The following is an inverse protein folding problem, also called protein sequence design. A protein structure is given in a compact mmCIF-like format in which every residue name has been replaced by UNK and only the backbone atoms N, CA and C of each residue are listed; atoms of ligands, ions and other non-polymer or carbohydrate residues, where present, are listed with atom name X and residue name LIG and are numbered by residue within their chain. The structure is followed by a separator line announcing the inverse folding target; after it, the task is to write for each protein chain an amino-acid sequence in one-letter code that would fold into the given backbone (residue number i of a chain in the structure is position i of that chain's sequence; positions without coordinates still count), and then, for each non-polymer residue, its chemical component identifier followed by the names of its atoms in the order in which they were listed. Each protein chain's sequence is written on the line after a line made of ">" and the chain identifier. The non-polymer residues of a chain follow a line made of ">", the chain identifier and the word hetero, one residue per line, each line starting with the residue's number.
data_IF_387512737831
#
_entry.id   IF_387512737831
#
_cell.length_a   1.000
_cell.length_b   1.000
_cell.length_c   1.000
_cell.angle_alpha   90.00
_cell.angle_beta   90.00
_cell.angle_gamma   90.00
#
_symmetry.space_group_name_H-M   'P 1'
#
loop_
_entity.id
_entity.type
_entity.pdbx_description
1 polymer ?
#
# COMPACT_ATOMS: atom_id res chain seq x y z
N UNK A 1 -8.95 -21.14 -19.49
CA UNK A 1 -10.04 -20.38 -17.94
C UNK A 1 -9.10 -19.45 -17.49
N UNK A 2 -9.32 -18.44 -17.50
CA UNK A 2 -8.71 -16.64 -17.71
C UNK A 2 -7.98 -16.46 -16.66
N UNK A 3 -7.68 -17.19 -16.12
CA UNK A 3 -6.67 -17.23 -14.83
C UNK A 3 -5.12 -17.06 -15.40
N UNK A 4 -4.67 -17.49 -16.33
CA UNK A 4 -3.14 -17.38 -16.80
C UNK A 4 -2.64 -16.02 -17.21
N UNK A 5 -3.60 -15.16 -17.65
CA UNK A 5 -3.08 -13.71 -17.39
C UNK A 5 -2.63 -13.10 -16.04
N UNK A 6 -2.82 -13.84 -14.83
CA UNK A 6 -2.68 -13.73 -14.09
C UNK A 6 -1.51 -14.15 -13.32
N UNK A 7 -1.77 -15.96 -13.22
CA UNK A 7 -0.76 -17.06 -13.02
C UNK A 7 0.30 -17.10 -13.93
N UNK A 8 0.22 -17.16 -15.05
CA UNK A 8 1.30 -17.03 -16.06
C UNK A 8 2.59 -16.65 -15.17
N UNK A 9 2.32 -15.04 -15.56
CA UNK A 9 3.14 -14.43 -14.72
C UNK A 9 3.69 -14.20 -13.26
N UNK A 10 2.64 -14.40 -12.76
CA UNK A 10 3.10 -14.75 -11.33
C UNK A 10 4.37 -16.11 -10.96
N UNK A 11 3.97 -16.95 -12.19
CA UNK A 11 4.78 -18.53 -12.15
C UNK A 11 6.39 -17.92 -12.66
N UNK A 12 5.94 -17.48 -13.61
CA UNK A 12 7.64 -16.66 -13.94
C UNK A 12 8.36 -16.01 -13.15
N UNK A 13 7.64 -15.20 -12.52
CA UNK A 13 8.48 -14.06 -11.17
C UNK A 13 8.91 -15.43 -10.44
N UNK A 14 8.04 -16.39 -9.95
CA UNK A 14 8.23 -17.31 -8.41
C UNK A 14 9.31 -18.41 -8.96
N UNK A 15 9.41 -18.79 -10.42
CA UNK A 15 10.47 -19.70 -10.91
C UNK A 15 11.74 -18.98 -11.34
N UNK A 16 11.55 -17.54 -11.38
CA UNK A 16 12.87 -16.74 -11.65
C UNK A 16 13.59 -16.32 -10.27
N UNK A 17 12.63 -16.07 -9.16
CA UNK A 17 12.89 -15.50 -7.94
C UNK A 17 12.62 -16.43 -6.98
N UNK A 18 12.97 -17.99 -6.72
CA UNK A 18 13.27 -18.74 -5.80
C UNK A 18 13.33 -18.19 -4.15
N UNK A 19 14.07 -16.95 -4.44
CA UNK A 19 13.94 -16.25 -2.93
C UNK A 19 13.35 -14.93 -3.36
N UNK A 20 12.16 -14.13 -2.58
CA UNK A 20 11.58 -13.38 -3.20
C UNK A 20 11.42 -12.46 -1.78
N UNK A 21 11.67 -10.99 -1.75
CA UNK A 21 11.38 -10.24 -0.68
C UNK A 21 9.77 -9.85 -0.89
N UNK A 22 9.01 -9.74 0.71
CA UNK A 22 7.46 -10.27 0.45
C UNK A 22 6.93 -8.73 -0.08
N UNK A 23 7.91 -7.96 0.23
CA UNK A 23 7.63 -6.25 -0.02
C UNK A 23 7.51 -6.61 -2.08
N UNK A 24 8.24 -6.76 -2.33
CA UNK A 24 8.50 -6.82 -3.88
C UNK A 24 7.02 -7.76 -4.39
N UNK A 25 7.00 -8.95 -3.93
CA UNK A 25 6.24 -10.02 -4.24
C UNK A 25 4.94 -8.97 -3.97
N UNK A 26 4.59 -8.83 -3.23
CA UNK A 26 3.03 -7.36 -3.12
C UNK A 26 3.24 -6.67 -3.97
N UNK A 27 4.23 -6.22 -4.24
CA UNK A 27 4.15 -5.22 -5.38
C UNK A 27 4.12 -5.80 -7.15
N UNK A 28 4.79 -7.01 -7.35
CA UNK A 28 4.63 -7.38 -8.65
C UNK A 28 2.92 -8.07 -8.82
N UNK A 29 2.53 -8.34 -7.52
CA UNK A 29 1.62 -8.83 -7.64
C UNK A 29 0.59 -7.61 -8.32
N UNK A 30 0.55 -6.63 -7.76
CA UNK A 30 -0.08 -5.12 -8.16
C UNK A 30 -0.15 -4.83 -9.00
N UNK A 31 1.27 -5.35 -10.36
CA UNK A 31 1.50 -4.69 -11.19
C UNK A 31 0.96 -5.70 -12.28
N UNK A 32 1.14 -7.13 -11.87
CA UNK A 32 0.38 -7.99 -13.15
C UNK A 32 -0.96 -7.93 -12.90
N UNK A 33 -1.79 -7.93 -11.77
CA UNK A 33 -3.02 -8.05 -11.59
C UNK A 33 -3.62 -6.89 -12.35
N UNK A 34 -2.68 -5.33 -12.41
CA UNK A 34 -3.15 -4.28 -12.97
C UNK A 34 -3.09 -4.15 -14.70
N UNK A 35 -2.26 -5.39 -14.78
CA UNK A 35 -1.44 -5.31 -16.40
C UNK A 35 -2.50 -6.05 -17.47
N UNK A 36 -3.24 -7.15 -16.65
CA UNK A 36 -4.12 -8.47 -16.87
C UNK A 36 -5.72 -7.66 -17.63
N UNK A 37 -5.59 -6.76 -17.08
CA UNK A 37 -6.89 -5.56 -18.06
C UNK A 37 -8.46 -6.66 -17.98
N UNK A 38 -8.33 -7.10 -16.30
CA UNK A 38 -9.56 -8.08 -16.50
C UNK A 38 -10.90 -7.10 -17.14
N UNK A 39 -11.66 -7.56 -17.27
CA UNK A 39 -13.20 -7.50 -17.48
C UNK A 39 -13.90 -7.49 -16.71
N UNK A 40 -15.53 -6.53 -16.26
CA UNK A 40 -16.25 -6.50 -15.15
C UNK A 40 -16.71 -8.38 -14.70
N UNK A 41 -16.87 -8.71 -15.92
CA UNK A 41 -17.18 -10.46 -15.03
C UNK A 41 -15.96 -11.37 -14.86
N UNK A 42 -14.87 -10.65 -15.42
CA UNK A 42 -13.45 -11.74 -14.68
C UNK A 42 -12.81 -10.83 -13.61
N UNK A 43 -13.44 -9.79 -13.11
CA UNK A 43 -13.11 -9.27 -11.89
C UNK A 43 -14.03 -9.45 -10.78
N UNK A 44 -15.26 -9.64 -11.33
CA UNK A 44 -16.08 -10.84 -10.25
C UNK A 44 -15.90 -11.50 -9.78
N UNK A 45 -15.56 -12.86 -10.44
CA UNK A 45 -15.36 -14.13 -10.66
C UNK A 45 -14.15 -14.12 -9.62
N UNK A 46 -13.34 -13.28 -10.08
CA UNK A 46 -12.17 -13.13 -8.76
C UNK A 46 -12.19 -12.89 -7.70
N UNK A 47 -13.20 -11.65 -7.74
CA UNK A 47 -13.45 -11.33 -5.99
C UNK A 47 -13.96 -12.62 -5.32
N UNK A 48 -14.67 -13.55 -5.98
CA UNK A 48 -15.49 -14.40 -5.62
C UNK A 48 -14.69 -15.47 -4.79
N UNK A 49 -13.41 -15.28 -5.55
CA UNK A 49 -12.49 -16.47 -4.82
C UNK A 49 -11.42 -15.65 -4.06
N UNK A 50 -10.65 -14.35 -4.18
CA UNK A 50 -10.03 -14.03 -2.75
C UNK A 50 -10.60 -12.67 -2.50
N UNK A 51 -12.05 -12.29 -2.20
CA UNK A 51 -12.39 -11.28 -1.45
C UNK A 51 -12.14 -9.98 -2.57
N UNK A 52 -12.97 -8.89 -2.09
CA UNK A 52 -13.13 -7.73 -2.95
C UNK A 52 -12.01 -6.92 -3.29
N UNK A 53 -10.60 -7.21 -2.71
CA UNK A 53 -9.35 -6.36 -3.42
C UNK A 53 -8.35 -7.78 -4.11
N UNK A 54 -8.57 -8.06 -5.18
CA UNK A 54 -8.16 -8.53 -6.35
C UNK A 54 -6.64 -9.05 -5.68
N UNK A 55 -6.01 -7.90 -5.88
CA UNK A 55 -4.58 -8.38 -5.87
C UNK A 55 -3.86 -8.10 -4.44
N UNK A 56 -4.53 -8.20 -3.49
CA UNK A 56 -4.00 -8.33 -1.74
C UNK A 56 -4.65 -9.78 -1.40
N UNK A 57 -5.79 -10.12 -2.03
CA UNK A 57 -6.45 -11.53 -1.81
C UNK A 57 -5.86 -12.83 -2.40
N UNK A 58 -5.20 -12.78 -4.20
CA UNK A 58 -4.04 -13.62 -4.58
C UNK A 58 -2.98 -13.44 -3.94
N UNK A 59 -2.40 -12.40 -3.37
CA UNK A 59 -1.17 -12.17 -2.84
C UNK A 59 -1.43 -13.11 -1.14
N UNK A 60 -2.13 -12.61 -0.56
CA UNK A 60 -2.94 -13.76 0.88
C UNK A 60 -2.54 -15.33 0.78
N UNK A 61 -3.71 -15.86 -0.84
CA UNK A 61 -3.19 -16.67 -0.60
C UNK A 61 -2.50 -17.13 -1.00
N UNK A 62 -1.15 -16.50 -2.03
CA UNK A 62 0.13 -17.04 -2.02
C UNK A 62 0.88 -17.18 -0.66
N UNK A 63 0.75 -15.96 0.22
CA UNK A 63 1.21 -16.51 1.72
C UNK A 63 1.18 -17.27 2.29
N UNK A 64 -0.63 -17.56 2.41
CA UNK A 64 -1.02 -18.68 3.38
C UNK A 64 -1.08 -20.06 2.54
N UNK A 65 -0.34 -20.26 1.43
CA UNK A 65 0.21 -21.56 0.95
C UNK A 65 -1.92 -22.35 0.38
N UNK A 66 -2.19 -21.45 0.50
CA UNK A 66 -3.54 -21.80 -0.50
C UNK A 66 -3.99 -20.98 -1.48
N UNK A 67 -2.88 -20.94 -2.53
CA UNK A 67 -2.47 -20.54 -3.49
C UNK A 67 -3.70 -20.64 -4.40
N UNK A 68 -5.24 -19.67 -5.12
CA UNK A 68 -5.98 -20.20 -5.56
C UNK A 68 -5.20 -20.60 -7.34
N UNK A 69 -4.34 -20.06 -7.53
CA UNK A 69 -4.01 -20.79 -8.53
C UNK A 69 -2.80 -21.83 -8.35
N UNK A 70 -3.29 -23.39 -8.98
CA UNK A 70 -2.86 -24.44 -8.38
C UNK A 70 -1.43 -24.67 -8.50
N UNK A 71 -0.70 -24.18 -9.46
CA UNK A 71 0.37 -24.61 -10.36
C UNK A 71 1.58 -23.11 -9.58
N UNK A 72 1.20 -22.17 -9.17
CA UNK A 72 2.12 -21.54 -8.39
C UNK A 72 3.11 -22.53 -7.21
N UNK A 73 4.71 -21.72 -7.54
CA UNK A 73 5.62 -22.52 -6.00
C UNK A 73 4.58 -22.25 -4.71
N UNK A 74 4.92 -23.03 -4.31
CA UNK A 74 4.68 -23.00 -2.74
C UNK A 74 5.79 -22.20 -1.41
N UNK A 75 5.85 -20.77 -1.31
CA UNK A 75 6.36 -20.23 -1.12
C UNK A 75 6.12 -20.35 0.75
N UNK A 76 6.19 -21.73 1.39
CA UNK A 76 5.86 -21.77 2.41
C UNK A 76 6.92 -21.52 4.05
N UNK A 77 8.09 -21.43 2.99
CA UNK A 77 8.84 -20.96 4.24
C UNK A 77 9.62 -19.31 4.27
N UNK A 78 9.93 -18.63 5.44
CA UNK A 78 10.58 -17.19 5.17
C UNK A 78 11.17 -17.06 6.71
N UNK A 79 12.59 -15.90 5.79
CA UNK A 79 13.46 -15.44 6.70
C UNK A 79 13.36 -13.89 6.71
N UNK A 80 13.95 -13.59 7.91
CA UNK A 80 14.29 -12.15 7.62
C UNK A 80 15.85 -12.08 7.93
N UNK A 81 16.42 -11.02 7.01
CA UNK A 81 17.59 -10.16 6.69
C UNK A 81 17.36 -9.03 6.20
N UNK A 82 18.43 -8.22 6.81
CA UNK A 82 18.62 -6.79 6.59
C UNK A 82 17.75 -5.89 7.09
N UNK A 83 16.62 -6.69 7.90
CA UNK A 83 14.92 -6.19 8.16
C UNK A 83 14.06 -6.07 7.02
N UNK A 84 14.28 -6.95 6.45
CA UNK A 84 12.93 -7.21 5.30
C UNK A 84 12.55 -8.79 5.67
N UNK A 85 11.43 -9.07 5.33
CA UNK A 85 11.12 -10.47 5.08
C UNK A 85 11.36 -10.77 3.60
N UNK A 86 11.91 -12.66 3.59
CA UNK A 86 12.04 -13.12 2.24
C UNK A 86 11.29 -14.55 2.69
N UNK A 87 10.86 -14.41 1.55
CA UNK A 87 9.88 -15.53 1.25
C UNK A 87 10.60 -16.97 0.19
N UNK A 88 10.79 -18.03 0.57
CA UNK A 88 11.41 -19.14 -0.19
C UNK A 88 10.23 -20.15 -0.26
N UNK A 89 10.58 -21.19 -1.53
CA UNK A 89 10.10 -22.77 -1.09
C UNK A 89 11.23 -23.88 -0.26
N UNK A 90 10.79 -24.43 0.61
CA UNK A 90 11.10 -25.27 1.56
C UNK A 90 11.89 -26.50 1.24
N UNK A 91 11.36 -27.06 -0.24
CA UNK A 91 12.14 -28.06 -0.92
C UNK A 91 13.12 -28.40 -1.50
N UNK A 92 14.05 -26.52 -1.32
CA UNK A 92 14.98 -26.43 -1.83
C UNK A 92 16.44 -25.81 -0.82
N UNK A 93 17.91 -26.22 -1.27
CA UNK A 93 18.64 -25.86 -0.03
C UNK A 93 18.95 -24.58 -0.85
N UNK A 94 18.68 -23.70 0.27
CA UNK A 94 19.74 -21.99 0.14
C UNK A 94 21.26 -22.04 0.87
N UNK A 95 21.62 -21.47 0.27
CA UNK A 95 23.23 -21.44 0.94
C UNK A 95 23.04 -19.50 1.44
N UNK A 96 23.92 -19.25 2.23
CA UNK A 96 23.80 -17.68 2.32
C UNK A 96 24.43 -16.77 1.22
N UNK A 97 25.32 -17.12 0.09
CA UNK A 97 25.48 -16.56 -1.04
C UNK A 97 23.96 -16.34 -1.81
N UNK A 98 22.87 -17.04 -1.70
CA UNK A 98 21.55 -17.41 -2.44
C UNK A 98 20.77 -16.50 -1.85
N UNK A 99 20.91 -15.96 -0.64
CA UNK A 99 20.36 -14.85 -0.15
C UNK A 99 20.61 -13.30 0.07
N UNK A 100 22.19 -13.35 -0.31
CA UNK A 100 23.19 -12.12 -0.53
C UNK A 100 22.91 -11.94 -1.82
N UNK A 101 22.30 -12.71 -2.68
CA UNK A 101 22.25 -12.55 -4.49
C UNK A 101 21.03 -12.36 -4.36
N UNK A 102 20.25 -12.52 -3.54
CA UNK A 102 18.26 -12.49 -4.01
C UNK A 102 18.05 -10.91 -2.66
N UNK A 103 19.15 -10.55 -2.06
CA UNK A 103 19.80 -9.41 -1.58
C UNK A 103 19.75 -8.20 -2.71
N UNK A 104 20.68 -8.61 -3.55
CA UNK A 104 21.28 -7.39 -4.51
C UNK A 104 20.22 -7.53 -5.74
N UNK A 105 19.35 -8.33 -6.03
CA UNK A 105 18.34 -8.33 -6.71
C UNK A 105 17.32 -7.62 -6.63
N UNK A 106 17.00 -7.49 -5.24
CA UNK A 106 16.20 -6.86 -4.58
C UNK A 106 16.71 -5.20 -4.68
N UNK A 107 17.45 -4.89 -4.29
CA UNK A 107 18.15 -3.46 -4.24
C UNK A 107 18.13 -3.09 -5.38
N UNK A 108 18.59 -3.93 -6.82
CA UNK A 108 18.06 -3.41 -7.98
C UNK A 108 16.93 -3.09 -8.45
N UNK A 109 15.88 -3.61 -8.16
CA UNK A 109 14.85 -3.07 -8.24
C UNK A 109 14.03 -2.39 -7.48
N UNK A 110 14.97 -1.89 -6.52
CA UNK A 110 13.94 -0.70 -5.79
C UNK A 110 13.24 0.29 -6.61
N UNK A 111 14.10 0.74 -7.42
CA UNK A 111 13.50 2.45 -8.41
C UNK A 111 12.05 1.66 -9.14
N UNK A 112 12.60 0.65 -10.06
CA UNK A 112 10.86 -0.02 -10.35
C UNK A 112 9.54 -0.25 -9.49
N UNK A 113 10.11 -0.90 -8.32
CA UNK A 113 9.25 -0.91 -7.36
C UNK A 113 8.84 0.24 -6.39
N UNK A 114 9.24 1.47 -6.52
CA UNK A 114 8.57 2.39 -6.25
C UNK A 114 8.23 3.17 -6.90
N UNK A 115 8.20 2.80 -8.31
CA UNK A 115 7.41 3.37 -9.45
C UNK A 115 5.83 2.48 -9.62
N UNK A 116 6.32 1.28 -9.64
CA UNK A 116 4.89 0.55 -9.34
C UNK A 116 4.49 0.86 -7.73
N UNK A 117 4.84 0.62 -6.83
CA UNK A 117 3.98 1.12 -5.61
C UNK A 117 3.62 2.60 -5.95
N UNK A 118 4.20 3.84 -6.35
CA UNK A 118 3.60 5.03 -6.37
C UNK A 118 2.40 4.88 -7.14
N UNK A 119 1.99 3.98 -8.72
CA UNK A 119 0.79 4.03 -9.57
C UNK A 119 -0.11 3.06 -8.30
N UNK A 120 0.26 1.93 -7.58
CA UNK A 120 -0.72 0.87 -6.62
C UNK A 120 -1.66 2.51 -5.64
N UNK A 121 -0.84 3.04 -5.22
CA UNK A 121 -0.91 4.05 -4.52
C UNK A 121 -2.47 4.59 -5.21
N UNK A 122 -1.74 5.83 -6.12
CA UNK A 122 -2.95 6.19 -6.55
C UNK A 122 -4.06 5.61 -6.93
N UNK A 123 -3.69 4.44 -7.82
CA UNK A 123 -5.45 3.51 -7.75
C UNK A 123 -5.79 3.03 -6.93
N UNK A 124 -5.69 3.25 -5.82
CA UNK A 124 -5.99 2.90 -4.50
C UNK A 124 -6.44 3.93 -4.01
N UNK A 125 -6.42 5.39 -4.31
CA UNK A 125 -6.87 6.65 -3.67
C UNK A 125 -8.18 6.64 -4.69
N UNK A 126 -8.00 6.41 -5.69
CA UNK A 126 -9.06 7.10 -6.78
C UNK A 126 -10.57 6.02 -6.50
N UNK A 127 -9.91 4.83 -6.14
CA UNK A 127 -11.46 3.93 -5.96
C UNK A 127 -11.86 4.17 -4.70
N UNK A 128 -11.02 4.45 -3.52
CA UNK A 128 -11.40 5.21 -2.37
C UNK A 128 -12.18 6.32 -2.58
N UNK A 129 -11.70 7.28 -3.03
CA UNK A 129 -12.92 8.46 -3.27
C UNK A 129 -13.67 8.25 -3.97
N UNK A 130 -13.76 7.83 -5.21
CA UNK A 130 -15.06 7.29 -5.74
C UNK A 130 -16.40 6.53 -4.77
N UNK A 131 -15.85 5.55 -4.33
CA UNK A 131 -16.23 4.98 -3.29
C UNK A 131 -17.28 5.77 -2.04
N UNK A 132 -16.63 6.93 -1.86
CA UNK A 132 -16.49 8.32 -0.93
C UNK A 132 -17.82 9.45 -2.02
N UNK A 133 -18.12 9.25 -2.88
CA UNK A 133 -18.89 10.21 -4.37
C UNK A 133 -17.79 11.10 -4.19
N UNK A 134 -16.64 10.97 -4.46
CA UNK A 134 -15.70 12.31 -5.34
C UNK A 134 -15.18 11.97 -6.94
N UNK A 135 -14.83 12.71 -7.46
CA UNK A 135 -14.49 12.21 -8.94
C UNK A 135 -13.61 13.58 -8.53
N UNK A 136 -12.46 12.64 -9.58
CA UNK A 136 -11.24 13.29 -9.74
C UNK A 136 -11.40 14.31 -10.88
N UNK A 137 -11.06 15.78 -10.37
CA UNK A 137 -11.31 17.29 -11.23
C UNK A 137 -9.53 17.30 -12.00
N UNK A 138 -8.61 16.79 -10.93
CA UNK A 138 -7.31 17.22 -12.08
C UNK A 138 -6.44 15.82 -11.16
N UNK A 139 -5.29 16.02 -12.08
CA UNK A 139 -4.22 15.27 -12.10
C UNK A 139 -3.18 15.90 -12.58
N UNK A 140 -2.22 16.50 -11.36
CA UNK A 140 -0.79 16.92 -11.49
C UNK A 140 0.16 16.16 -10.53
N UNK A 141 1.38 16.05 -11.52
CA UNK A 141 2.60 15.29 -11.27
C UNK A 141 2.70 15.63 -9.87
N UNK A 142 2.09 16.06 -8.76
CA UNK A 142 2.88 15.32 -7.47
C UNK A 142 1.72 15.34 -6.58
N UNK A 143 0.28 15.99 -7.04
CA UNK A 143 -1.31 16.70 -6.42
C UNK A 143 -2.15 15.71 -7.28
N UNK A 144 -3.30 15.27 -6.64
CA UNK A 144 -4.78 14.69 -7.24
C UNK A 144 -5.47 15.89 -6.69
N UNK A 145 -7.11 16.42 -7.25
CA UNK A 145 -7.73 16.96 -6.77
C UNK A 145 -8.77 16.35 -7.05
N UNK A 146 -9.93 16.17 -6.22
CA UNK A 146 -11.01 14.97 -6.26
C UNK A 146 -12.59 16.38 -5.57
N UNK A 147 -13.32 16.48 -6.03
CA UNK A 147 -14.31 17.01 -5.82
C UNK A 147 -15.86 16.40 -6.30
N UNK A 148 -17.04 16.74 -4.32
CA UNK A 148 -17.94 16.29 -4.48
C UNK A 148 -19.03 17.41 -3.74
N UNK A 149 -19.93 17.32 -4.10
CA UNK A 149 -21.39 18.36 -3.71
C UNK A 149 -20.31 19.54 -3.24
N UNK A 150 -19.48 20.58 -3.73
CA UNK A 150 -19.24 21.74 -2.96
C UNK A 150 -17.66 21.49 -2.06
N UNK A 151 -17.32 20.29 -2.18
CA UNK A 151 -16.14 19.93 -1.08
C UNK A 151 -15.30 19.72 -2.55
N UNK A 152 -13.98 20.45 -1.79
CA UNK A 152 -12.93 19.73 -2.58
C UNK A 152 -11.81 19.31 -1.85
N UNK A 153 -10.95 18.50 -2.19
CA UNK A 153 -10.15 17.76 -1.16
C UNK A 153 -8.73 17.30 -2.10
N UNK A 154 -7.41 18.30 -1.94
CA UNK A 154 -6.01 17.99 -2.57
C UNK A 154 -5.07 16.76 -2.08
N UNK A 155 -5.09 15.42 -2.64
CA UNK A 155 -4.22 14.53 -2.37
C UNK A 155 -2.87 14.41 -2.91
N UNK A 156 -1.95 14.03 -2.12
CA UNK A 156 -0.20 14.20 -2.10
C UNK A 156 0.08 12.50 -1.89
N UNK A 157 0.32 12.08 -3.09
CA UNK A 157 1.43 10.44 -2.55
C UNK A 157 2.51 10.09 -2.83
N UNK A 158 2.63 9.72 -1.30
CA UNK A 158 4.21 9.37 -1.39
C UNK A 158 4.87 8.20 -0.94
N UNK A 159 5.79 7.73 -1.53
CA UNK A 159 6.30 6.52 -1.40
C UNK A 159 6.63 5.81 0.70
N UNK A 160 6.63 6.74 0.77
CA UNK A 160 6.99 6.42 2.40
C UNK A 160 6.91 7.70 3.65
N UNK A 161 6.73 7.29 4.76
CA UNK A 161 6.16 8.41 5.66
C UNK A 161 7.71 9.40 5.70
N UNK A 162 8.67 9.04 5.78
CA UNK A 162 10.10 9.78 5.84
C UNK A 162 10.26 11.07 4.80
N UNK A 163 9.43 10.33 3.78
CA UNK A 163 9.27 11.54 2.54
C UNK A 163 8.49 12.53 2.80
N UNK A 164 7.54 12.61 3.24
CA UNK A 164 6.87 13.38 3.12
C UNK A 164 7.42 14.69 3.93
N UNK A 165 7.22 15.70 3.38
CA UNK A 165 7.47 17.61 3.30
C UNK A 165 6.29 17.94 3.68
N UNK A 166 5.81 18.81 4.54
CA UNK A 166 4.60 18.91 4.81
C UNK A 166 4.65 20.75 4.80
N UNK A 167 6.00 21.14 4.58
CA UNK A 167 6.19 22.65 4.22
C UNK A 167 5.85 22.44 2.42
N UNK A 168 6.03 21.95 1.90
CA UNK A 168 6.26 21.61 0.54
C UNK A 168 4.82 21.57 -0.36
N UNK A 169 4.14 20.77 0.65
CA UNK A 169 2.29 20.48 0.88
C UNK A 169 1.44 21.38 1.27
N UNK A 170 1.84 22.36 2.11
CA UNK A 170 1.39 23.48 2.66
C UNK A 170 1.36 24.27 1.61
N UNK A 171 2.45 24.71 1.17
CA UNK A 171 2.57 26.04 0.30
C UNK A 171 1.80 25.52 -1.06
N UNK A 172 1.30 24.84 -1.44
CA UNK A 172 0.77 23.90 -2.36
C UNK A 172 -0.76 23.92 -2.27
N UNK A 173 -1.29 24.01 -1.36
CA UNK A 173 -2.64 23.51 -0.65
C UNK A 173 -3.55 25.15 -1.07
N UNK A 174 -4.68 24.62 -1.58
CA UNK A 174 -5.71 25.88 -1.30
C UNK A 174 -6.46 25.77 0.25
N UNK A 175 -6.74 27.10 0.49
CA UNK A 175 -7.16 27.46 1.74
C UNK A 175 -8.35 26.70 2.16
N UNK A 176 -9.31 26.25 0.89
CA UNK A 176 -10.80 25.95 1.43
C UNK A 176 -10.75 24.85 1.03
N UNK A 177 -9.56 24.04 0.57
CA UNK A 177 -9.50 22.63 0.29
C UNK A 177 -9.02 21.93 1.74
N UNK A 178 -9.60 20.62 1.43
CA UNK A 178 -8.95 19.63 2.48
C UNK A 178 -7.80 19.07 1.76
N UNK A 179 -6.62 18.85 3.26
CA UNK A 179 -5.54 18.17 2.35
C UNK A 179 -5.57 16.87 3.07
N UNK A 180 -4.71 16.15 1.98
CA UNK A 180 -4.32 14.90 2.81
C UNK A 180 -3.25 14.01 2.07
N UNK A 181 -2.37 13.62 2.80
CA UNK A 181 -1.24 12.80 2.58
C UNK A 181 -1.48 11.21 2.69
N UNK A 182 -1.23 10.47 1.59
CA UNK A 182 -1.44 8.64 1.26
C UNK A 182 -0.05 8.56 1.67
N UNK A 183 0.35 7.53 2.33
CA UNK A 183 1.51 7.29 2.44
C UNK A 183 1.27 5.45 2.88
N UNK A 184 2.11 4.70 2.07
CA UNK A 184 1.99 3.14 2.24
C UNK A 184 1.94 2.78 4.21
N UNK A 185 1.51 2.31 4.51
CA UNK A 185 2.10 1.03 5.44
C UNK A 185 3.58 0.63 5.58
N UNK A 186 4.41 0.41 6.40
CA UNK A 186 5.57 -0.46 6.21
C UNK A 186 5.32 -1.84 7.48
N UNK A 187 6.25 -2.55 7.12
CA UNK A 187 6.90 -3.06 7.54
C UNK A 187 7.38 -3.16 9.19
N UNK A 188 7.90 -1.92 9.25
CA UNK A 188 8.32 -1.54 10.87
C UNK A 188 7.39 -0.71 11.59
N UNK A 189 7.00 -0.44 12.73
CA UNK A 189 6.82 0.53 12.96
C UNK A 189 7.13 2.45 13.42
N UNK A 190 8.75 1.89 13.56
CA UNK A 190 9.50 2.67 13.73
C UNK A 190 9.90 4.19 12.82
N UNK A 191 9.87 4.25 11.83
CA UNK A 191 9.51 5.33 10.92
C UNK A 191 8.03 6.56 11.17
N UNK A 192 6.95 5.52 11.68
CA UNK A 192 5.77 5.89 12.00
C UNK A 192 5.92 6.75 12.83
N UNK A 193 6.13 6.00 14.28
CA UNK A 193 6.37 6.80 15.23
C UNK A 193 7.37 7.83 15.61
N UNK A 194 8.35 8.05 15.00
CA UNK A 194 9.23 8.92 14.90
C UNK A 194 8.80 10.15 14.04
N UNK A 195 7.89 9.78 12.90
CA UNK A 195 7.68 10.82 12.02
C UNK A 195 6.26 11.75 13.21
N UNK A 196 5.51 10.63 13.53
CA UNK A 196 4.30 11.38 14.81
C UNK A 196 4.85 12.34 15.64
N UNK A 197 5.87 11.74 16.85
CA UNK A 197 6.39 12.65 17.37
C UNK A 197 7.05 13.91 16.64
N UNK A 198 8.16 13.72 15.93
CA UNK A 198 8.88 14.73 15.14
C UNK A 198 7.96 16.05 14.30
N UNK A 199 7.15 15.39 13.56
CA UNK A 199 6.14 16.31 12.50
C UNK A 199 4.51 16.19 12.58
N UNK A 200 4.07 14.84 13.81
CA UNK A 200 2.62 15.48 14.11
C UNK A 200 1.66 16.16 14.46
N UNK A 201 2.23 17.05 15.88
CA UNK A 201 1.70 18.07 15.90
C UNK A 201 1.40 19.22 14.49
N UNK A 202 2.83 19.25 13.93
CA UNK A 202 2.77 20.35 12.79
C UNK A 202 1.59 20.11 11.64
N UNK A 203 1.28 18.96 11.00
CA UNK A 203 0.47 18.31 10.34
C UNK A 203 -0.89 18.60 10.82
N UNK A 204 -0.99 18.74 11.86
CA UNK A 204 -2.48 18.91 12.47
C UNK A 204 -2.26 20.40 12.78
N UNK A 205 -1.78 21.27 13.34
CA UNK A 205 -1.77 23.20 12.98
C UNK A 205 -1.55 23.28 11.68
N UNK A 206 -0.89 22.66 10.56
CA UNK A 206 -1.21 22.50 9.26
C UNK A 206 -2.84 22.26 8.65
N UNK A 207 -3.40 21.57 9.63
CA UNK A 207 -4.95 21.05 8.79
C UNK A 207 -4.75 19.79 7.86
N UNK A 208 -3.22 19.26 7.76
CA UNK A 208 -2.84 17.60 6.78
C UNK A 208 -3.09 17.01 7.27
N UNK A 209 -3.96 16.27 6.81
CA UNK A 209 -4.23 14.94 7.32
C UNK A 209 -2.76 13.86 6.82
N UNK A 210 -3.43 12.87 7.31
CA UNK A 210 -2.10 11.29 6.84
C UNK A 210 -2.99 10.34 6.88
N UNK A 211 -2.81 9.99 5.39
CA UNK A 211 -3.78 8.30 5.64
C UNK A 211 -2.73 7.17 5.12
N UNK A 212 -2.92 6.21 5.95
CA UNK A 212 -2.06 4.86 5.64
C UNK A 212 -2.83 4.18 4.40
N UNK A 213 -2.34 3.46 3.43
CA UNK A 213 -2.65 2.64 2.88
C UNK A 213 -1.52 1.11 3.08
N UNK A 214 -2.75 0.45 3.30
CA UNK A 214 -2.50 -1.24 3.80
C UNK A 214 -2.69 -2.05 2.50
N UNK A 215 -1.64 -2.04 1.81
CA UNK A 215 -1.64 -2.21 0.76
C UNK A 215 -1.82 -4.21 0.84
N UNK A 216 -1.27 -5.15 1.95
CA UNK A 216 -1.44 -6.05 2.01
C UNK A 216 -3.54 -6.43 2.06
N UNK A 217 -4.12 -5.68 2.55
CA UNK A 217 -5.44 -5.48 3.00
C UNK A 217 -6.04 -4.57 1.75
N UNK A 218 -5.55 -3.66 1.10
CA UNK A 218 -6.24 -3.17 -0.46
C UNK A 218 -6.84 -1.86 0.44
N UNK A 219 -6.41 -1.42 2.38
CA UNK A 219 -7.33 -0.41 2.49
C UNK A 219 -6.75 0.78 2.62
N UNK A 220 -7.47 1.54 3.16
CA UNK A 220 -7.30 2.94 3.59
C UNK A 220 -7.66 3.58 4.88
N UNK A 221 -7.01 3.87 6.07
CA UNK A 221 -6.82 4.39 7.34
C UNK A 221 -6.04 5.51 7.52
N UNK A 222 -6.74 6.41 8.83
CA UNK A 222 -6.42 7.81 8.76
C UNK A 222 -5.42 7.22 10.28
N UNK A 223 -3.80 8.12 9.83
CA UNK A 223 -3.00 8.28 10.62
C UNK A 223 -3.11 9.08 11.62
N UNK A 224 -2.68 10.78 11.07
CA UNK A 224 -2.97 11.81 11.76
C UNK A 224 -4.00 12.55 10.81
N UNK A 225 -4.60 13.62 11.97
CA UNK A 225 -5.85 14.49 11.61
C UNK A 225 -7.42 13.37 11.43
N UNK A 226 -8.23 14.18 11.30
CA UNK A 226 -9.84 13.89 11.50
C UNK A 226 -10.70 14.32 10.03
N UNK A 227 -11.23 13.58 9.40
CA UNK A 227 -12.25 14.39 8.66
C UNK A 227 -13.77 14.17 9.13
N UNK A 228 -14.32 15.42 9.03
CA UNK A 228 -15.72 15.66 9.36
C UNK A 228 -16.94 15.23 8.30
N UNK A 229 -16.17 14.82 7.24
CA UNK A 229 -16.44 14.05 5.87
C UNK A 229 -17.23 13.09 6.14
N UNK A 230 -18.71 12.76 6.65
CA UNK A 230 -19.12 11.25 6.71
C UNK A 230 -19.41 9.75 5.45
N UNK A 231 -19.04 10.60 4.14
CA UNK A 231 -19.01 10.06 3.30
C UNK A 231 -17.14 9.33 2.68
N UNK A 232 -16.46 9.94 3.48
CA UNK A 232 -14.62 9.80 3.39
C UNK A 232 -14.96 8.57 4.64
N UNK A 233 -15.38 8.92 6.23
CA UNK A 233 -15.42 8.23 7.02
C UNK A 233 -15.43 7.00 7.13
N UNK A 234 -17.17 6.62 6.27
CA UNK A 234 -17.23 5.56 6.32
C UNK A 234 -16.76 4.53 5.20
N UNK A 235 -15.89 5.08 4.40
CA UNK A 235 -15.03 4.62 3.76
C UNK A 235 -13.46 3.87 4.49
N UNK A 236 -13.56 4.33 5.87
CA UNK A 236 -11.62 3.87 6.21
C UNK A 236 -12.29 2.68 6.74
N UNK A 237 -11.51 1.61 6.64
CA UNK A 237 -11.51 0.39 6.91
C UNK A 237 -11.64 0.37 8.99
N UNK A 238 -10.73 1.07 9.73
CA UNK A 238 -10.75 1.54 11.42
C UNK A 238 -10.94 2.91 11.14
N UNK A 239 -11.53 4.26 11.11
CA UNK A 239 -11.21 4.96 10.87
C UNK A 239 -11.02 6.00 12.13
N UNK A 240 -10.65 5.38 13.54
CA UNK A 240 -10.44 5.51 14.94
C UNK A 240 -8.80 5.31 14.91
N UNK A 241 -8.45 4.75 13.89
CA UNK A 241 -6.94 4.46 13.74
C UNK A 241 -6.34 5.59 14.22
N UNK A 242 -6.57 6.94 13.76
CA UNK A 242 -5.65 8.64 14.05
C UNK A 242 -5.85 8.56 15.67
N UNK A 243 -6.72 8.27 16.45
CA UNK A 243 -7.41 8.20 17.86
C UNK A 243 -6.40 7.39 18.49
N UNK A 244 -6.17 6.05 18.18
CA UNK A 244 -5.65 5.14 19.08
C UNK A 244 -4.17 5.60 18.50
N UNK A 245 -3.92 6.28 17.44
CA UNK A 245 -2.27 6.18 17.44
C UNK A 245 -2.15 7.08 18.53
N UNK A 246 -2.82 8.36 18.17
CA UNK A 246 -2.74 9.90 19.36
C UNK A 246 -2.81 9.36 20.91
N UNK A 247 -3.84 8.45 21.17
CA UNK A 247 -3.36 8.10 22.11
C UNK A 247 -2.50 7.08 23.30
N UNK A 248 -1.98 6.37 22.13
CA UNK A 248 -0.82 5.60 23.08
C UNK A 248 0.54 5.86 22.35
N UNK A 249 0.77 7.25 21.64
CA UNK A 249 1.99 7.18 21.15
C UNK A 249 2.78 8.71 21.94
N UNK A 250 1.39 9.05 22.37
CA UNK A 250 1.54 10.79 23.73
C UNK A 250 2.01 10.18 24.80
N UNK A 251 1.77 9.08 25.12
CA UNK A 251 1.93 8.58 26.46
C UNK A 251 3.71 8.36 26.51
N UNK A 252 4.70 8.84 27.15
CA UNK A 252 5.79 9.05 27.20
C UNK A 252 5.75 7.30 28.19
N UNK A 253 6.70 6.58 27.39
CA UNK A 253 7.17 5.17 27.94
C UNK A 253 7.34 5.13 29.68
N UNK A 254 6.64 4.26 30.14
CA UNK A 254 6.55 4.25 31.78
C UNK A 254 8.25 3.88 31.63
N UNK A 255 8.69 5.08 32.66
CA UNK A 255 10.35 4.49 32.62
C UNK A 255 10.25 3.43 34.49
#
# INVERSE_FOLDING_TARGET
>A
MEIEKISGPLRELLCEKEIIARCELLLRTYDIVSAANLSDQESDELKKMVGEHIAPGIFASIMNGEAIFFDLPKLDTYTQMNGRIFHFLHTQRYSKQDFDDAHRRFLLAIPELKSILKKSLVRMLKAFMEDAGYILSSERSEMLIFTAAGRTLQAFVVTSVKSIDLDSCWQKMQPEADCVILVPSGESLEPFMQFFREKGQMAEEKGISIWLANMEKGTIDPFIGYTTDMDIYEQFNNPRLAEMVRNNWTKKPRT
#
